data_IF_244473412400
#
_entry.id   IF_244473412400
#
_cell.length_a   1.000
_cell.length_b   1.000
_cell.length_c   1.000
_cell.angle_alpha   90.00
_cell.angle_beta   90.00
_cell.angle_gamma   90.00
#
_symmetry.space_group_name_H-M   'P 1'
#
loop_
_entity.id
_entity.type
_entity.pdbx_description
1 polymer ?
#
# COMPACT_ATOMS: atom_id res chain seq x y z
N UNK A 1 26.93 -2.82 -13.22
CA UNK A 1 26.62 -2.76 -12.07
C UNK A 1 24.89 -2.54 -11.63
N UNK A 2 23.84 -3.19 -10.69
CA UNK A 2 22.41 -3.00 -11.12
C UNK A 2 21.49 -2.48 -11.55
N UNK A 3 21.87 -0.58 -11.20
CA UNK A 3 21.22 0.29 -11.40
C UNK A 3 21.72 0.94 -12.75
N UNK A 4 22.38 -0.17 -13.33
CA UNK A 4 22.95 0.69 -14.70
C UNK A 4 21.79 1.10 -15.63
N UNK A 5 21.59 2.24 -16.41
CA UNK A 5 20.77 3.15 -17.14
C UNK A 5 19.99 1.83 -18.18
N UNK A 6 21.13 0.78 -18.68
CA UNK A 6 20.56 -0.13 -19.26
C UNK A 6 19.98 -1.57 -18.96
N UNK A 7 19.98 -1.31 -17.59
CA UNK A 7 18.72 -2.16 -16.55
C UNK A 7 17.31 -1.43 -16.54
N UNK A 8 17.08 -0.22 -16.78
CA UNK A 8 16.58 0.46 -16.39
C UNK A 8 14.85 -0.16 -16.64
N UNK A 9 13.84 -0.94 -17.80
CA UNK A 9 13.12 -1.42 -18.21
C UNK A 9 13.05 -2.62 -17.47
N UNK A 10 14.16 -3.49 -16.88
CA UNK A 10 14.13 -4.70 -16.18
C UNK A 10 13.94 -4.16 -14.79
N UNK A 11 14.70 -3.19 -14.10
CA UNK A 11 14.19 -2.99 -12.90
C UNK A 11 12.38 -2.22 -13.28
N UNK A 12 12.16 -1.75 -13.95
CA UNK A 12 10.64 -1.32 -14.15
C UNK A 12 9.71 -2.29 -14.42
N UNK A 13 10.19 -3.70 -14.53
CA UNK A 13 8.93 -4.33 -14.06
C UNK A 13 9.47 -5.42 -12.74
N UNK A 14 10.33 -5.17 -12.01
CA UNK A 14 10.25 -5.12 -10.58
C UNK A 14 9.53 -4.78 -9.97
N UNK A 15 9.35 -3.12 -10.10
CA UNK A 15 8.68 -2.10 -9.65
C UNK A 15 7.33 -2.38 -9.63
N UNK A 16 6.58 -2.72 -10.70
CA UNK A 16 5.58 -2.89 -10.97
C UNK A 16 5.26 -4.41 -10.40
N UNK A 17 5.95 -5.91 -10.13
CA UNK A 17 5.27 -6.78 -9.48
C UNK A 17 5.47 -6.50 -8.12
N UNK A 18 6.53 -5.69 -7.52
CA UNK A 18 6.35 -5.00 -5.97
C UNK A 18 5.32 -4.43 -5.52
N UNK A 19 4.69 -3.46 -6.58
CA UNK A 19 3.07 -3.03 -6.84
C UNK A 19 2.29 -3.92 -6.22
N UNK A 20 1.79 -4.63 -7.44
CA UNK A 20 1.67 -5.41 -7.03
C UNK A 20 1.06 -6.23 -5.69
N UNK A 21 2.21 -6.55 -5.54
CA UNK A 21 2.72 -7.85 -4.14
C UNK A 21 2.43 -6.69 -3.10
N UNK A 22 2.90 -5.33 -2.58
CA UNK A 22 2.35 -4.33 -1.80
C UNK A 22 0.93 -4.35 -1.48
N UNK A 23 0.53 -4.60 -2.75
CA UNK A 23 -1.82 -3.98 -2.72
C UNK A 23 -1.92 -5.30 -1.64
N UNK A 24 -1.49 -6.43 -1.63
CA UNK A 24 -1.85 -8.06 -1.04
C UNK A 24 -1.62 -8.03 0.71
N UNK A 25 -0.05 -6.80 1.13
CA UNK A 25 0.19 -6.43 2.26
C UNK A 25 -0.85 -5.25 2.47
N UNK A 26 -1.45 -4.21 1.65
CA UNK A 26 -2.00 -2.94 1.84
C UNK A 26 -3.48 -3.41 2.63
N UNK A 27 -3.99 -4.62 1.84
CA UNK A 27 -5.44 -5.49 2.29
C UNK A 27 -4.69 -6.15 3.93
N UNK A 28 -4.39 -6.97 3.97
CA UNK A 28 -3.66 -7.57 5.35
C UNK A 28 -3.62 -6.49 6.66
N UNK A 29 -3.01 -5.18 6.31
CA UNK A 29 -3.23 -4.24 7.33
C UNK A 29 -4.30 -3.72 7.68
N UNK A 30 -4.86 -3.69 6.86
CA UNK A 30 -6.54 -2.90 7.12
C UNK A 30 -7.03 -4.13 8.39
N UNK A 31 -6.84 -4.99 8.63
CA UNK A 31 -7.48 -6.41 9.08
C UNK A 31 -6.66 -6.04 10.42
N UNK A 32 -5.66 -5.99 10.52
CA UNK A 32 -4.73 -5.75 12.53
C UNK A 32 -5.62 -4.23 12.87
N UNK A 33 -5.78 -3.45 12.34
CA UNK A 33 -6.59 -2.48 12.95
C UNK A 33 -7.65 -2.42 13.81
N UNK A 34 -7.96 -3.15 14.09
CA UNK A 34 -8.67 -2.99 15.19
C UNK A 34 -7.92 -3.24 16.37
N UNK A 35 -6.57 -4.60 16.33
CA UNK A 35 -5.79 -4.27 17.86
C UNK A 35 -5.16 -2.99 17.72
N UNK A 36 -5.56 -2.08 17.09
CA UNK A 36 -4.90 -0.47 17.10
C UNK A 36 -5.64 0.38 18.03
N UNK A 37 -5.24 1.37 19.12
CA UNK A 37 -5.76 2.59 18.85
C UNK A 37 -5.77 3.44 18.28
N UNK A 38 -7.19 4.04 18.08
CA UNK A 38 -7.94 4.89 17.11
C UNK A 38 -7.31 5.33 16.75
N UNK A 39 -5.86 6.53 16.90
CA UNK A 39 -4.99 7.49 16.56
C UNK A 39 -4.53 6.90 15.54
N UNK A 40 -3.54 5.12 16.16
CA UNK A 40 -3.09 4.43 15.20
C UNK A 40 -3.18 4.06 14.43
N UNK A 41 -4.58 3.01 14.31
CA UNK A 41 -5.70 2.37 13.31
C UNK A 41 -6.04 3.42 12.02
N UNK A 42 -6.09 4.69 12.75
CA UNK A 42 -6.41 5.77 11.21
C UNK A 42 -4.84 5.75 11.02
N UNK A 43 -3.84 6.57 10.93
CA UNK A 43 -2.49 6.65 10.43
C UNK A 43 -2.46 5.56 9.39
N UNK A 44 -2.37 4.29 9.70
CA UNK A 44 -2.37 2.71 9.08
C UNK A 44 -3.02 2.94 7.91
N UNK A 45 -4.67 2.66 8.73
CA UNK A 45 -5.93 3.24 7.14
C UNK A 45 -5.53 4.35 6.11
N UNK A 46 -4.91 5.85 6.34
CA UNK A 46 -4.58 6.94 5.38
C UNK A 46 -2.86 6.21 5.19
N UNK A 47 -2.06 5.71 5.23
CA UNK A 47 -0.98 5.09 5.19
C UNK A 47 -1.62 3.80 3.85
N UNK A 48 -2.42 3.23 3.75
CA UNK A 48 -2.54 2.23 3.14
C UNK A 48 -3.31 2.64 1.94
N UNK A 49 -4.35 3.95 2.17
CA UNK A 49 -4.88 4.34 0.60
C UNK A 49 -3.81 5.20 -0.05
N UNK A 50 -2.86 6.01 1.10
CA UNK A 50 -1.85 7.09 0.11
C UNK A 50 -0.82 5.77 -0.54
N UNK A 51 -0.19 5.21 0.10
CA UNK A 51 0.47 4.26 -0.44
C UNK A 51 0.23 3.13 -1.56
N UNK A 52 -0.76 2.86 -1.05
CA UNK A 52 -1.54 1.86 -2.14
C UNK A 52 -1.62 2.47 -3.44
N UNK A 53 -2.31 3.85 -3.59
CA UNK A 53 -2.73 4.67 -4.73
C UNK A 53 -1.43 4.79 -4.94
N UNK A 54 -0.17 4.95 -4.53
CA UNK A 54 0.63 5.02 -5.16
C UNK A 54 1.27 3.56 -6.26
N UNK A 55 1.89 2.45 -5.05
CA UNK A 55 1.81 1.22 -5.31
C UNK A 55 0.89 1.01 -6.78
N UNK A 56 -0.30 0.98 -6.99
CA UNK A 56 -1.16 0.90 -7.88
C UNK A 56 -0.43 1.72 -9.33
N UNK A 57 -0.64 3.19 -8.73
CA UNK A 57 0.19 4.10 -10.21
C UNK A 57 1.21 3.32 -10.88
N UNK A 58 2.34 2.51 -9.80
CA UNK A 58 3.55 2.52 -10.27
C UNK A 58 3.45 1.11 -11.05
N UNK A 59 2.37 0.39 -10.92
CA UNK A 59 1.82 -1.30 -11.93
C UNK A 59 1.59 -1.02 -12.73
N UNK A 60 0.78 0.18 -12.94
CA UNK A 60 -0.21 0.52 -14.23
C UNK A 60 0.62 1.64 -15.08
N UNK A 61 1.67 2.30 -14.73
CA UNK A 61 2.97 3.30 -15.19
C UNK A 61 4.26 1.58 -16.05
N UNK A 62 3.62 0.62 -15.29
CA UNK A 62 5.11 -0.11 -15.86
C UNK A 62 6.38 0.57 -15.74
N UNK A 63 7.45 -0.06 -16.76
CA UNK A 63 9.23 0.10 -16.72
C UNK A 63 8.76 2.28 -16.85
N UNK A 64 7.64 2.44 -17.01
CA UNK A 64 7.68 4.17 -17.39
C UNK A 64 7.67 5.38 -15.75
N UNK A 65 7.67 4.20 -14.81
CA UNK A 65 7.46 4.50 -13.64
C UNK A 65 9.05 4.99 -13.41
N UNK A 66 9.69 4.61 -13.83
CA UNK A 66 10.76 5.18 -13.73
C UNK A 66 11.67 5.99 -14.18
N UNK A 67 10.74 6.75 -15.15
CA UNK A 67 10.83 8.42 -15.64
C UNK A 67 10.99 8.99 -15.08
N UNK A 68 10.00 9.50 -13.98
CA UNK A 68 10.05 10.54 -13.07
C UNK A 68 9.08 9.48 -11.39
N UNK A 69 9.06 10.77 -10.72
CA UNK A 69 8.92 10.25 -9.14
C UNK A 69 7.41 9.66 -9.08
N UNK A 70 6.90 9.04 -8.93
CA UNK A 70 4.90 8.85 -8.75
C UNK A 70 4.85 9.21 -7.40
N UNK A 71 3.95 10.28 -7.31
CA UNK A 71 3.35 10.75 -6.54
C UNK A 71 1.80 11.35 -6.06
N UNK A 72 1.43 11.17 -5.36
CA UNK A 72 -0.30 11.59 -4.85
C UNK A 72 -0.58 13.00 -4.72
N UNK A 73 -1.26 13.57 -5.44
CA UNK A 73 -1.29 15.26 -4.75
C UNK A 73 -2.10 15.31 -3.34
N UNK A 74 -1.84 16.45 -2.88
CA UNK A 74 -2.52 16.98 -1.91
C UNK A 74 -3.76 16.65 -1.21
N UNK A 75 -4.33 17.18 -2.57
CA UNK A 75 -6.03 17.00 -2.56
C UNK A 75 -6.04 15.26 -2.34
N UNK A 76 -5.81 14.52 -2.83
CA UNK A 76 -5.96 13.00 -3.08
C UNK A 76 -5.28 12.40 -1.50
N UNK A 77 -4.14 12.91 -0.88
CA UNK A 77 -3.96 12.75 0.52
C UNK A 77 -5.28 13.13 1.57
N UNK A 78 -5.73 14.28 1.17
CA UNK A 78 -7.07 14.65 2.03
C UNK A 78 -7.77 13.93 2.07
N UNK A 79 -8.37 13.73 1.00
CA UNK A 79 -9.64 12.12 0.85
C UNK A 79 -9.49 10.90 1.13
N UNK A 80 -8.30 10.62 1.04
CA UNK A 80 -7.40 9.05 1.51
C UNK A 80 -7.88 9.53 3.50
N UNK A 81 -7.63 10.76 4.05
CA UNK A 81 -7.18 11.21 5.82
C UNK A 81 -8.53 10.86 5.71
N UNK A 82 -9.97 11.51 5.22
CA UNK A 82 -10.89 11.63 5.21
C UNK A 82 -11.85 10.05 5.66
N UNK A 83 -11.31 9.38 4.30
CA UNK A 83 -11.78 8.02 4.22
C UNK A 83 -11.05 7.40 5.46
N UNK A 84 -10.17 7.52 5.29
CA UNK A 84 -9.30 6.31 6.76
C UNK A 84 -10.37 6.50 7.83
N UNK A 85 -10.48 8.02 8.18
CA UNK A 85 -11.34 8.01 9.33
C UNK A 85 -12.81 7.89 9.78
N UNK A 86 -13.37 7.69 8.74
CA UNK A 86 -14.28 6.56 8.52
C UNK A 86 -14.33 5.26 8.43
N UNK A 87 -13.44 4.86 7.96
CA UNK A 87 -12.92 2.89 8.01
C UNK A 87 -12.45 2.81 9.20
N UNK A 88 -11.48 3.96 10.20
CA UNK A 88 -10.75 3.72 11.62
C UNK A 88 -11.87 3.51 12.59
N UNK A 89 -13.44 4.79 12.32
CA UNK A 89 -14.05 4.33 13.09
C UNK A 89 -15.38 3.15 13.37
N UNK A 90 -14.95 2.80 12.01
CA UNK A 90 -16.01 1.54 11.75
C UNK A 90 -15.25 -0.10 11.49
N UNK A 91 -14.02 0.33 11.87
CA UNK A 91 -12.94 -0.93 11.44
C UNK A 91 -13.35 -2.12 12.33
N UNK A 92 -13.69 -2.27 13.34
CA UNK A 92 -14.32 -3.81 13.99
C UNK A 92 -15.72 -4.14 13.30
N UNK A 93 -16.16 -3.21 12.26
CA UNK A 93 -17.11 -3.69 11.52
C UNK A 93 -16.69 -4.52 10.15
N UNK A 94 -15.60 -3.48 9.55
CA UNK A 94 -15.10 -3.18 8.03
C UNK A 94 -14.19 -4.78 7.98
N UNK A 95 -13.60 -4.64 9.12
CA UNK A 95 -12.19 -5.74 8.99
C UNK A 95 -12.54 -6.33 10.85
N UNK A 96 -13.60 -7.07 10.68
CA UNK A 96 -13.59 -8.43 11.55
C UNK A 96 -12.41 -9.24 11.62
N UNK A 97 -12.23 -9.91 12.76
CA UNK A 97 -10.99 -11.23 13.18
C UNK A 97 -10.77 -11.86 12.11
N UNK A 98 -9.63 -11.91 11.07
CA UNK A 98 -9.62 -12.96 9.94
C UNK A 98 -8.27 -13.88 10.54
N UNK A 99 -8.22 -14.97 9.69
CA UNK A 99 -6.98 -15.39 9.36
C UNK A 99 -6.16 -14.67 8.07
N UNK A 100 -4.68 -14.62 8.79
CA UNK A 100 -4.03 -13.89 7.55
C UNK A 100 -3.99 -14.44 6.60
N UNK A 101 -3.66 -14.20 5.33
CA UNK A 101 -3.45 -14.76 4.07
C UNK A 101 -1.99 -15.78 4.24
N UNK A 102 -2.13 -16.75 4.40
CA UNK A 102 -1.22 -17.38 4.54
C UNK A 102 0.34 -17.83 3.51
N UNK A 103 -0.48 -17.25 2.21
CA UNK A 103 0.85 -16.60 1.18
C UNK A 103 1.72 -15.37 1.42
N UNK A 104 1.23 -14.45 2.17
CA UNK A 104 1.93 -13.38 2.90
C UNK A 104 2.97 -13.97 3.21
N UNK A 105 4.18 -13.24 3.02
CA UNK A 105 5.55 -14.17 3.90
C UNK A 105 5.11 -13.35 5.45
N UNK A 106 5.83 -14.30 6.10
CA UNK A 106 6.10 -14.47 7.67
C UNK A 106 7.26 -14.17 8.34
N UNK A 107 8.17 -13.37 8.91
CA UNK A 107 9.64 -13.22 9.46
C UNK A 107 9.22 -14.45 10.58
N UNK A 108 10.37 -15.44 10.13
CA UNK A 108 11.15 -16.43 11.11
C UNK A 108 11.52 -15.73 12.42
N UNK A 109 10.84 -16.71 13.16
CA UNK A 109 10.92 -16.20 14.53
C UNK A 109 12.30 -16.71 15.04
#
# INVERSE_FOLDING_TARGET
>A
ALLAPEYRDRLGLLGERLGLLAARYEESARYGTPALAFRSAWAVLAAAGIYGAIGRSVATLGPRAWDARVTTSRQAKLGFMRRAFDEARRRRVLYPASTRDATLWTRPR
#
